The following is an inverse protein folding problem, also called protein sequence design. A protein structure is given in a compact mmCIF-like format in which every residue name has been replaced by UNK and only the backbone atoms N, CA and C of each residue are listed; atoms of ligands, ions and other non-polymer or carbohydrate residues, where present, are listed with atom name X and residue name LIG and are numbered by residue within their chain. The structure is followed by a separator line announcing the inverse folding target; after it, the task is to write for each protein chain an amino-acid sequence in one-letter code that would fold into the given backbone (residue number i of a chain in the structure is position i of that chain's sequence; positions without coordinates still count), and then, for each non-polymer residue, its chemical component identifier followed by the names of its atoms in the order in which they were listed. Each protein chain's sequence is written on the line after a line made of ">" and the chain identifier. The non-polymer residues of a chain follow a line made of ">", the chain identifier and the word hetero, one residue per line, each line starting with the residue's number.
data_IF_925903549211
#
_entry.id   IF_925903549211
#
_cell.length_a   1.000
_cell.length_b   1.000
_cell.length_c   1.000
_cell.angle_alpha   90.00
_cell.angle_beta   90.00
_cell.angle_gamma   90.00
#
_symmetry.space_group_name_H-M   'P 1'
#
loop_
_entity.id
_entity.type
_entity.pdbx_description
1 polymer ?
#
# COMPACT_ATOMS: atom_id res chain seq x y z
N UNK A 1 24.90 -22.45 -22.63
CA UNK A 1 25.41 -21.95 -21.11
C UNK A 1 24.38 -20.82 -20.54
N UNK A 2 23.73 -21.72 -20.01
CA UNK A 2 22.60 -20.52 -19.40
C UNK A 2 23.26 -19.97 -18.15
N UNK A 3 23.21 -18.88 -18.11
CA UNK A 3 23.69 -17.76 -16.63
C UNK A 3 22.48 -18.62 -15.72
N UNK A 4 23.21 -18.62 -14.31
CA UNK A 4 21.81 -19.29 -13.00
C UNK A 4 21.14 -17.95 -12.87
N UNK A 5 20.38 -18.55 -12.61
CA UNK A 5 19.23 -17.18 -12.54
C UNK A 5 19.42 -16.36 -11.12
N UNK A 6 19.61 -15.20 -10.95
CA UNK A 6 20.50 -14.57 -10.06
C UNK A 6 19.00 -13.65 -9.40
N UNK A 7 18.93 -14.68 -7.94
CA UNK A 7 17.94 -14.63 -6.61
C UNK A 7 17.87 -13.05 -6.67
N UNK A 8 16.71 -12.36 -7.39
CA UNK A 8 16.89 -10.82 -7.00
C UNK A 8 16.40 -10.75 -5.69
N UNK A 9 17.01 -9.84 -5.00
CA UNK A 9 16.76 -9.66 -3.42
C UNK A 9 15.61 -9.53 -3.40
N UNK A 10 14.56 -9.88 -2.82
CA UNK A 10 13.13 -9.75 -2.30
C UNK A 10 13.14 -8.28 -1.71
N UNK A 11 11.95 -7.47 -1.95
CA UNK A 11 11.43 -6.01 -1.63
C UNK A 11 10.94 -6.15 -0.33
N UNK A 12 11.45 -5.84 0.50
CA UNK A 12 11.29 -5.30 2.05
C UNK A 12 10.16 -4.34 2.17
N UNK A 13 8.81 -4.61 2.22
CA UNK A 13 7.42 -3.97 2.66
C UNK A 13 7.49 -3.86 4.00
N UNK A 14 7.23 -2.76 4.69
CA UNK A 14 6.92 -2.79 6.06
C UNK A 14 5.16 -1.83 6.04
N UNK A 15 4.88 -1.72 7.21
CA UNK A 15 3.89 -1.66 7.54
C UNK A 15 3.96 -0.56 9.10
N UNK A 16 3.16 0.78 8.75
CA UNK A 16 2.58 1.43 9.99
C UNK A 16 1.62 2.01 10.04
N UNK A 17 0.93 1.94 11.03
CA UNK A 17 -0.56 2.01 11.37
C UNK A 17 -0.67 1.88 12.58
N UNK A 18 -2.15 2.76 13.60
CA UNK A 18 -2.22 2.48 14.56
C UNK A 18 -2.63 1.45 15.60
N UNK A 19 -2.49 0.88 16.52
CA UNK A 19 -3.20 -0.08 17.41
C UNK A 19 -4.54 0.19 17.58
N UNK A 20 -5.51 -0.67 17.00
CA UNK A 20 -6.80 -0.92 17.49
C UNK A 20 -6.58 -1.78 18.50
N UNK A 21 -7.72 -1.97 19.69
CA UNK A 21 -7.56 -2.05 21.08
C UNK A 21 -8.52 -3.55 21.09
N UNK A 22 -9.24 -3.75 20.14
CA UNK A 22 -10.45 -5.11 19.86
C UNK A 22 -9.52 -6.04 18.63
N UNK A 23 -8.48 -5.83 17.99
CA UNK A 23 -7.78 -6.85 17.09
C UNK A 23 -6.34 -6.25 16.58
N UNK A 24 -5.31 -6.93 17.06
CA UNK A 24 -3.80 -6.87 16.67
C UNK A 24 -3.92 -7.31 14.89
N UNK A 25 -4.44 -6.34 14.12
CA UNK A 25 -4.66 -6.62 12.96
C UNK A 25 -3.31 -7.09 12.12
N UNK A 26 -1.77 -6.74 12.85
CA UNK A 26 -0.77 -6.70 11.83
C UNK A 26 -0.10 -7.40 12.87
N UNK A 27 -0.52 -8.31 13.88
CA UNK A 27 0.13 -8.83 14.88
C UNK A 27 1.72 -9.74 14.65
N UNK A 28 0.92 -10.50 13.44
CA UNK A 28 2.39 -11.28 12.59
C UNK A 28 2.67 -11.55 11.31
N UNK A 29 2.38 -9.86 11.02
CA UNK A 29 2.76 -9.33 9.96
C UNK A 29 4.68 -9.23 10.16
N UNK A 30 5.28 -9.52 9.11
CA UNK A 30 6.61 -8.60 8.89
C UNK A 30 6.83 -7.51 9.04
N UNK A 31 7.51 -7.27 9.63
CA UNK A 31 8.39 -5.40 9.71
C UNK A 31 7.15 -4.58 9.87
N UNK A 32 6.17 -5.02 10.60
CA UNK A 32 5.20 -3.92 11.24
C UNK A 32 5.63 -3.48 12.39
N UNK A 33 5.55 -1.67 12.26
CA UNK A 33 5.86 -0.99 13.38
C UNK A 33 4.72 -0.23 13.64
N UNK A 34 3.88 -0.53 14.75
CA UNK A 34 3.21 0.48 15.56
C UNK A 34 3.49 2.17 15.24
N UNK A 35 2.86 3.05 15.17
CA UNK A 35 3.04 3.96 14.66
C UNK A 35 3.15 4.96 15.93
N UNK A 36 2.56 4.62 17.16
CA UNK A 36 2.62 5.64 18.58
C UNK A 36 4.50 5.15 18.91
N UNK A 37 4.63 3.61 18.48
CA UNK A 37 6.13 3.77 18.89
C UNK A 37 7.04 3.68 17.95
N UNK A 38 6.60 4.19 16.48
CA UNK A 38 7.66 3.97 15.42
C UNK A 38 8.55 5.58 15.58
N UNK A 39 10.00 4.79 15.90
CA UNK A 39 11.38 6.26 16.38
C UNK A 39 12.13 5.96 14.50
N UNK A 40 12.79 6.95 14.66
CA UNK A 40 13.69 6.58 13.26
C UNK A 40 14.54 5.72 13.57
N UNK A 41 14.98 5.45 14.44
CA UNK A 41 16.02 4.59 14.69
C UNK A 41 15.42 3.36 14.49
N UNK A 42 14.17 2.84 14.69
CA UNK A 42 13.62 1.56 14.54
C UNK A 42 12.99 1.21 13.15
N UNK A 43 13.01 2.59 12.15
CA UNK A 43 12.22 2.34 10.78
C UNK A 43 13.40 2.29 10.09
N UNK A 44 15.04 2.92 10.36
CA UNK A 44 16.28 2.42 9.53
C UNK A 44 16.69 1.15 9.98
N UNK A 45 16.39 0.78 11.22
CA UNK A 45 17.14 -0.60 11.19
C UNK A 45 16.28 -2.08 10.70
N UNK A 46 14.97 -1.69 9.75
CA UNK A 46 14.47 -2.31 8.87
C UNK A 46 14.78 -2.31 7.91
N UNK A 47 15.70 -0.83 6.97
CA UNK A 47 16.01 -1.28 6.07
C UNK A 47 15.03 -1.58 4.89
N UNK A 48 13.91 -0.96 4.65
CA UNK A 48 12.91 -1.56 4.15
C UNK A 48 13.15 -0.46 2.63
N UNK A 49 12.77 -1.04 1.52
CA UNK A 49 12.18 -0.37 -0.27
C UNK A 49 11.07 0.32 0.51
N UNK A 50 9.82 -0.46 1.05
CA UNK A 50 8.92 0.78 0.77
C UNK A 50 7.92 0.67 2.35
N UNK A 51 7.25 1.23 2.91
CA UNK A 51 6.85 1.48 3.99
C UNK A 51 5.43 1.95 2.96
N UNK A 52 4.09 1.26 4.08
CA UNK A 52 3.02 1.62 3.52
C UNK A 52 2.60 2.46 5.26
N UNK A 53 1.96 3.43 5.07
CA UNK A 53 1.68 4.45 6.09
C UNK A 53 -0.12 4.46 6.44
N UNK A 54 -0.69 4.71 7.94
CA UNK A 54 -1.99 4.87 8.06
C UNK A 54 -1.82 5.56 9.47
N UNK A 55 -2.69 6.93 9.45
CA UNK A 55 -3.37 7.65 10.74
C UNK A 55 -1.70 8.33 10.99
N UNK A 56 -0.76 8.73 10.29
CA UNK A 56 0.24 9.38 10.56
C UNK A 56 -0.29 11.11 10.81
N UNK A 57 0.01 11.18 12.40
CA UNK A 57 0.02 12.63 12.32
C UNK A 57 1.58 13.47 11.84
N UNK A 58 1.29 14.91 11.39
CA UNK A 58 1.98 15.84 10.67
C UNK A 58 3.26 15.32 11.56
N UNK A 59 3.44 15.13 12.38
CA UNK A 59 4.78 14.78 13.02
C UNK A 59 5.27 13.56 12.70
N UNK A 60 4.73 12.58 12.51
CA UNK A 60 5.08 11.28 12.32
C UNK A 60 5.22 11.11 11.12
N UNK A 61 4.48 11.81 9.90
CA UNK A 61 4.86 11.91 8.84
C UNK A 61 6.51 12.67 7.96
N UNK A 62 6.40 13.51 8.85
CA UNK A 62 7.73 13.87 8.54
C UNK A 62 8.76 13.14 9.56
N UNK A 63 9.18 12.78 10.47
CA UNK A 63 9.66 11.95 11.19
C UNK A 63 9.93 10.64 9.96
N UNK A 64 8.77 9.72 9.25
CA UNK A 64 8.74 8.60 8.17
C UNK A 64 9.49 9.32 7.26
N UNK A 65 9.08 10.69 6.51
CA UNK A 65 9.61 11.02 5.00
C UNK A 65 11.41 11.16 5.34
N UNK A 66 11.51 11.74 6.91
CA UNK A 66 13.16 12.06 7.16
C UNK A 66 13.73 10.90 6.59
N UNK A 67 13.47 9.48 7.53
CA UNK A 67 13.75 8.15 7.72
C UNK A 67 13.78 8.00 6.81
N UNK A 68 12.74 7.80 5.49
CA UNK A 68 12.62 7.02 4.29
C UNK A 68 13.51 7.41 3.13
N UNK A 69 13.58 8.74 3.59
CA UNK A 69 14.64 9.11 2.25
C UNK A 69 15.85 9.06 2.67
N UNK A 70 16.67 8.54 3.95
CA UNK A 70 17.85 8.51 4.11
C UNK A 70 18.19 6.80 3.60
N UNK A 71 17.16 6.24 3.82
CA UNK A 71 17.56 4.48 2.90
C UNK A 71 16.95 4.24 2.04
N UNK A 72 16.86 5.56 0.99
CA UNK A 72 15.85 5.15 -0.23
C UNK A 72 14.40 4.01 -0.09
N UNK A 73 13.84 4.18 1.09
CA UNK A 73 12.57 4.00 1.15
C UNK A 73 11.52 4.41 0.72
N UNK A 74 10.30 3.85 0.13
CA UNK A 74 8.94 4.54 -1.21
C UNK A 74 8.05 4.72 0.11
N UNK A 75 7.19 5.88 0.19
CA UNK A 75 6.52 5.85 1.46
C UNK A 75 5.07 5.77 0.52
N UNK A 76 4.34 5.41 1.25
CA UNK A 76 2.73 4.92 0.41
C UNK A 76 1.81 5.39 1.75
N UNK A 77 1.34 6.68 1.92
CA UNK A 77 -0.01 6.82 2.53
C UNK A 77 -0.73 6.53 2.10
N UNK A 78 -1.61 5.80 3.07
CA UNK A 78 -2.87 4.74 2.64
C UNK A 78 -4.46 5.64 3.41
N UNK A 79 -4.72 6.36 2.69
CA UNK A 79 -6.22 6.92 3.52
C UNK A 79 -7.89 6.09 2.46
N UNK A 80 -8.76 6.38 3.59
CA UNK A 80 -10.15 5.95 3.33
C UNK A 80 -10.96 7.16 3.61
N UNK A 81 -11.97 6.90 2.59
CA UNK A 81 -13.04 8.51 3.14
C UNK A 81 -14.01 7.27 3.36
N UNK A 82 -14.07 6.47 4.31
CA UNK A 82 -15.03 5.96 5.10
C UNK A 82 -14.39 5.91 6.73
N UNK A 83 -14.67 6.28 7.98
CA UNK A 83 -14.59 6.54 9.00
C UNK A 83 -14.03 5.56 9.85
N UNK A 84 -14.33 3.87 8.94
CA UNK A 84 -13.43 3.05 9.13
C UNK A 84 -12.23 2.51 8.91
N UNK A 85 -11.05 2.29 10.17
CA UNK A 85 -9.82 2.01 9.66
C UNK A 85 -9.35 0.73 9.27
N UNK A 86 -10.24 -0.55 9.02
CA UNK A 86 -10.55 -1.99 8.83
C UNK A 86 -10.48 -1.91 7.30
N UNK A 87 -11.27 -0.68 6.81
CA UNK A 87 -10.97 -0.61 4.72
C UNK A 87 -9.18 -0.86 4.50
N UNK A 88 -8.72 0.15 5.39
CA UNK A 88 -7.53 0.55 5.26
C UNK A 88 -6.37 -0.59 5.13
N UNK A 89 -6.72 -1.30 6.80
CA UNK A 89 -6.13 -2.45 7.12
C UNK A 89 -5.96 -3.81 6.53
N UNK A 90 -6.95 -4.06 5.54
CA UNK A 90 -7.36 -5.06 4.39
C UNK A 90 -6.49 -4.96 3.33
N UNK A 91 -6.60 -2.87 3.12
CA UNK A 91 -5.68 -2.99 1.62
C UNK A 91 -4.43 -2.76 1.91
N UNK A 92 -4.00 -2.53 3.16
CA UNK A 92 -2.66 -2.79 3.49
C UNK A 92 -2.29 -4.22 3.67
N UNK A 93 -2.89 -4.93 3.88
CA UNK A 93 -2.33 -6.48 4.14
C UNK A 93 -2.23 -6.88 2.80
N UNK A 94 -3.33 -6.97 1.82
CA UNK A 94 -3.53 -7.09 0.74
C UNK A 94 -2.24 -6.88 -0.24
N UNK A 95 -2.01 -5.42 -0.30
CA UNK A 95 -1.07 -5.11 -0.76
C UNK A 95 0.48 -5.77 -0.45
N UNK A 96 0.83 -6.14 1.03
CA UNK A 96 1.58 -6.22 1.10
C UNK A 96 1.83 -7.79 1.07
N UNK A 97 0.90 -8.96 1.47
CA UNK A 97 0.82 -10.41 0.93
C UNK A 97 1.12 -10.27 -0.37
N UNK A 98 0.33 -9.30 -1.68
CA UNK A 98 0.77 -9.49 -3.08
C UNK A 98 2.68 -9.64 -3.33
N UNK A 99 3.14 -8.50 -2.86
CA UNK A 99 4.25 -7.96 -3.00
C UNK A 99 5.62 -9.08 -2.51
N UNK A 100 4.80 -9.67 -1.33
CA UNK A 100 5.54 -10.97 -0.35
C UNK A 100 5.73 -12.16 -1.07
N UNK A 101 4.12 -12.18 -1.37
CA UNK A 101 4.08 -13.97 -1.81
C UNK A 101 4.74 -13.95 -3.48
N UNK A 102 5.40 -12.86 -4.21
CA UNK A 102 5.95 -13.21 -5.62
C UNK A 102 5.13 -13.83 -6.56
N UNK A 103 3.75 -13.71 -6.16
CA UNK A 103 2.08 -14.32 -7.16
C UNK A 103 2.73 -12.80 -7.20
N UNK A 104 2.95 -12.55 -9.30
CA UNK A 104 2.33 -11.17 -9.58
C UNK A 104 0.79 -11.71 -9.66
N UNK A 105 0.18 -11.07 -9.81
CA UNK A 105 -1.27 -11.67 -10.11
C UNK A 105 -1.15 -11.10 -11.94
N UNK A 106 -1.38 -12.07 -12.42
CA UNK A 106 -1.77 -11.78 -14.17
C UNK A 106 -2.74 -10.78 -14.29
N UNK A 107 -2.93 -9.58 -13.52
CA UNK A 107 -4.02 -9.00 -13.75
C UNK A 107 -3.26 -7.07 -12.54
N UNK A 108 -1.94 -7.53 -12.03
CA UNK A 108 -1.80 -5.77 -12.07
C UNK A 108 -0.49 -5.74 -12.56
N UNK A 109 -0.07 -5.60 -13.79
CA UNK A 109 0.60 -4.11 -14.01
C UNK A 109 0.48 -3.88 -12.18
N UNK A 110 1.84 -4.06 -11.74
CA UNK A 110 2.28 -3.39 -10.42
C UNK A 110 2.89 -1.86 -10.98
N UNK A 111 1.65 -0.85 -11.23
CA UNK A 111 2.03 0.13 -11.77
C UNK A 111 2.86 0.44 -10.60
N UNK A 112 4.45 0.77 -11.12
CA UNK A 112 5.63 1.06 -9.99
C UNK A 112 4.95 2.10 -8.85
N UNK A 113 5.03 1.25 -7.82
CA UNK A 113 4.73 2.25 -6.59
C UNK A 113 5.18 3.79 -6.00
N UNK A 114 6.44 3.49 -6.64
CA UNK A 114 7.23 4.94 -6.77
C UNK A 114 6.88 5.39 -7.64
N UNK A 115 6.74 5.21 -9.03
CA UNK A 115 6.00 6.44 -10.12
C UNK A 115 4.09 6.90 -9.57
N UNK A 116 3.73 6.00 -8.89
CA UNK A 116 2.55 6.38 -8.46
C UNK A 116 2.47 7.41 -7.05
N UNK A 117 3.34 7.18 -6.32
CA UNK A 117 4.06 8.12 -5.00
C UNK A 117 4.82 8.92 -5.53
N UNK A 118 5.21 9.24 -6.77
CA UNK A 118 6.21 10.40 -7.23
C UNK A 118 5.22 11.24 -7.91
N UNK A 119 3.99 10.75 -7.86
CA UNK A 119 2.86 11.94 -8.71
C UNK A 119 1.49 12.48 -7.47
N UNK A 120 1.21 11.55 -6.40
CA UNK A 120 0.48 11.73 -5.31
C UNK A 120 0.87 11.31 -3.92
N UNK A 121 0.75 12.62 -3.05
CA UNK A 121 1.62 12.04 -1.33
C UNK A 121 0.35 11.15 -1.08
N UNK A 122 -1.04 10.58 -1.65
CA UNK A 122 -1.48 10.30 -0.96
C UNK A 122 -2.58 8.95 -1.80
N UNK A 123 -2.72 7.67 -1.41
CA UNK A 123 -3.25 6.82 -2.21
C UNK A 123 -4.77 6.61 -1.09
N UNK A 124 -5.85 6.99 -1.94
CA UNK A 124 -7.42 5.90 -1.36
C UNK A 124 -7.46 4.80 -1.79
N UNK A 125 -7.45 4.09 -0.78
CA UNK A 125 -7.55 2.00 -0.35
C UNK A 125 -9.60 2.51 -0.42
N UNK A 126 -9.92 1.36 -0.98
CA UNK A 126 -11.50 0.68 -0.95
C UNK A 126 -11.39 -0.41 -1.05
N UNK A 127 -12.31 -1.26 -0.01
CA UNK A 127 -12.66 -2.70 -0.25
C UNK A 127 -13.79 -3.35 -0.46
N UNK A 128 -14.26 -2.44 -1.87
CA UNK A 128 -15.55 -3.04 -2.41
C UNK A 128 -15.50 -1.69 -3.51
N UNK A 129 -15.95 -2.75 -4.82
CA UNK A 129 -16.03 -2.13 -6.49
C UNK A 129 -17.37 -0.94 -6.43
N UNK A 130 -17.88 -1.25 -5.49
CA UNK A 130 -19.39 0.08 -5.19
C UNK A 130 -18.99 1.26 -5.20
N UNK A 131 -18.12 0.93 -3.92
CA UNK A 131 -17.66 2.47 -3.12
C UNK A 131 -15.97 3.04 -3.70
N UNK A 132 -15.63 2.26 -5.05
CA UNK A 132 -14.50 3.15 -5.36
C UNK A 132 -15.29 3.22 -6.92
N UNK A 133 -16.37 2.85 -7.66
CA UNK A 133 -16.74 3.39 -8.60
C UNK A 133 -17.67 4.36 -8.28
N UNK A 134 -18.63 4.66 -7.22
CA UNK A 134 -19.42 5.44 -6.27
C UNK A 134 -18.26 6.51 -6.26
N UNK A 135 -17.33 6.72 -6.06
CA UNK A 135 -16.04 7.63 -5.53
C UNK A 135 -15.49 8.17 -7.26
N UNK A 136 -14.97 7.25 -8.10
CA UNK A 136 -14.75 8.19 -9.56
C UNK A 136 -15.77 8.67 -9.99
N UNK A 137 -17.50 8.15 -9.99
CA UNK A 137 -18.30 9.08 -10.38
C UNK A 137 -18.52 10.37 -9.72
N UNK A 138 -18.59 9.98 -8.55
CA UNK A 138 -18.70 11.64 -7.72
C UNK A 138 -17.73 12.71 -8.00
N UNK A 139 -15.69 12.33 -8.24
CA UNK A 139 -15.16 13.06 -8.33
C UNK A 139 -14.61 13.97 -9.73
N UNK A 140 -15.88 14.73 -9.92
CA UNK A 140 -15.92 15.25 -11.54
C UNK A 140 -14.78 16.15 -11.55
N UNK A 141 -13.18 16.22 -12.31
CA UNK A 141 -12.52 17.01 -12.44
C UNK A 141 -11.29 16.85 -11.35
N UNK A 142 -11.41 16.08 -10.58
CA UNK A 142 -9.94 15.66 -10.20
C UNK A 142 -9.10 14.84 -11.18
N UNK A 143 -7.71 15.34 -11.15
CA UNK A 143 -6.75 14.68 -12.29
C UNK A 143 -6.34 13.11 -11.34
N UNK A 144 -7.05 12.37 -11.26
CA UNK A 144 -6.96 11.20 -10.93
C UNK A 144 -5.47 10.37 -11.88
N UNK A 145 -4.43 10.01 -11.17
CA UNK A 145 -3.08 9.90 -11.81
C UNK A 145 -3.06 8.63 -11.93
N UNK A 146 -4.05 7.92 -11.57
CA UNK A 146 -4.38 6.47 -11.52
C UNK A 146 -4.94 5.62 -10.30
N UNK A 147 -4.70 4.37 -10.06
CA UNK A 147 -5.70 3.44 -9.42
C UNK A 147 -5.34 2.32 -9.14
N UNK A 148 -5.01 2.22 -8.06
CA UNK A 148 -4.90 0.30 -7.74
C UNK A 148 -5.67 -0.69 -7.47
N UNK A 149 -6.64 -1.23 -8.31
CA UNK A 149 -7.50 -2.57 -7.92
C UNK A 149 -7.28 -3.67 -7.29
N UNK A 150 -6.86 -4.15 -6.30
CA UNK A 150 -6.73 -5.39 -6.14
C UNK A 150 -7.95 -6.43 -5.79
N UNK A 151 -8.27 -7.13 -7.31
CA UNK A 151 -8.96 -8.17 -7.80
C UNK A 151 -8.62 -9.53 -7.34
N UNK A 152 -9.76 -9.91 -6.65
CA UNK A 152 -9.33 -11.15 -6.06
C UNK A 152 -9.68 -12.29 -7.62
N UNK A 153 -10.00 -13.41 -8.20
CA UNK A 153 -9.26 -14.11 -9.06
C UNK A 153 -10.81 -14.59 -10.15
N UNK A 154 -11.26 -13.41 -9.65
CA UNK A 154 -12.83 -13.94 -10.69
C UNK A 154 -13.43 -12.47 -11.72
N UNK A 155 -12.04 -11.80 -11.80
CA UNK A 155 -12.41 -10.43 -12.18
C UNK A 155 -11.49 -10.41 -13.56
N UNK A 156 -12.33 -10.74 -15.01
CA UNK A 156 -11.60 -10.57 -16.31
C UNK A 156 -11.65 -9.38 -16.77
N UNK A 157 -10.59 -9.00 -17.32
CA UNK A 157 -10.85 -7.70 -18.20
C UNK A 157 -11.95 -7.45 -19.37
N UNK A 158 -13.18 -9.05 -19.53
CA UNK A 158 -14.01 -8.53 -20.33
C UNK A 158 -15.23 -8.12 -19.74
N UNK A 159 -15.14 -8.34 -18.38
CA UNK A 159 -16.26 -7.42 -17.54
C UNK A 159 -15.99 -6.17 -17.38
N UNK A 160 -15.23 -5.52 -18.19
CA UNK A 160 -14.72 -3.72 -18.31
C UNK A 160 -15.07 -3.87 -19.88
N UNK A 161 -15.36 -4.10 -20.71
CA UNK A 161 -15.39 -4.38 -22.33
C UNK A 161 -16.67 -4.11 -22.68
N UNK A 162 -17.40 -4.84 -21.70
CA UNK A 162 -19.10 -5.00 -22.00
C UNK A 162 -19.59 -4.95 -20.79
N UNK A 163 -20.21 -4.02 -20.91
CA UNK A 163 -21.15 -3.08 -19.24
C UNK A 163 -22.85 -3.76 -19.89
N UNK A 164 -23.03 -5.04 -19.41
CA UNK A 164 -24.60 -5.45 -19.42
C UNK A 164 -25.34 -4.33 -18.74
#
# INVERSE_FOLDING_TARGET
>A
MFDPAVEMEKVKVGITAPIISSKNYFADVEHYIPIDTLTEKALLAKQLDQLLVHGASTAKSQLIDKACTVQNCVVAEIDSLSSGSEVIYNVMLNLKAKLDSNEMPNNLDVVDLRHLVSTTSQLIGFDSHEKLFSYLQSVTGANLLGCIFLAHGDISLEMYTHPT
#
